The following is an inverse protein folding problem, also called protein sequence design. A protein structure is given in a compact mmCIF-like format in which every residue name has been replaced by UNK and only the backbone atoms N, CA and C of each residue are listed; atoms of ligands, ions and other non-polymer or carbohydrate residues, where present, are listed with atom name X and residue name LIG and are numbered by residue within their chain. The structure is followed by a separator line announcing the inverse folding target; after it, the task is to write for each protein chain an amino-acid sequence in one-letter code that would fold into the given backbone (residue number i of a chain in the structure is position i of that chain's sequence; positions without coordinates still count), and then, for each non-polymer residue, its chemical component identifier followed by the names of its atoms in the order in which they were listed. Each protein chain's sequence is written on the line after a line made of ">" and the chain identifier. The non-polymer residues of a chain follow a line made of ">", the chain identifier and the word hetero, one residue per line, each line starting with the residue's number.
data_IF_924190797722
#
_entry.id   IF_924190797722
#
_cell.length_a   1.000
_cell.length_b   1.000
_cell.length_c   1.000
_cell.angle_alpha   90.00
_cell.angle_beta   90.00
_cell.angle_gamma   90.00
#
_symmetry.space_group_name_H-M   'P 1'
#
loop_
_entity.id
_entity.type
_entity.pdbx_description
1 polymer ?
#
# COMPACT_ATOMS: atom_id res chain seq x y z
N UNK A 1 -10.29 -14.09 -28.51
CA UNK A 1 -11.75 -13.63 -28.53
C UNK A 1 -11.45 -12.15 -29.65
N UNK A 2 -12.81 -12.17 -29.78
CA UNK A 2 -12.78 -10.42 -31.18
C UNK A 2 -12.79 -9.52 -30.27
N UNK A 3 -13.76 -9.77 -29.18
CA UNK A 3 -14.92 -8.44 -28.54
C UNK A 3 -14.37 -8.49 -27.26
N UNK A 4 -14.12 -7.43 -26.56
CA UNK A 4 -13.57 -7.21 -25.17
C UNK A 4 -14.25 -6.72 -24.23
N UNK A 5 -14.84 -5.29 -23.54
CA UNK A 5 -15.47 -5.49 -22.66
C UNK A 5 -17.18 -5.10 -23.17
N UNK A 6 -17.96 -5.31 -22.88
CA UNK A 6 -19.49 -4.62 -23.72
C UNK A 6 -20.14 -3.95 -21.95
N UNK A 7 -21.04 -3.04 -22.68
CA UNK A 7 -21.73 -2.27 -21.40
C UNK A 7 -23.52 -2.75 -21.94
N UNK A 8 -24.02 -3.37 -21.24
CA UNK A 8 -25.37 -2.80 -21.36
C UNK A 8 -26.19 -2.17 -20.90
N UNK A 9 -26.94 -1.31 -21.88
CA UNK A 9 -27.38 -0.15 -21.69
C UNK A 9 -28.88 -0.35 -20.72
N UNK A 10 -30.05 0.47 -20.45
CA UNK A 10 -31.26 0.24 -19.81
C UNK A 10 -32.30 -0.36 -20.71
N UNK A 11 -31.85 -0.11 -22.28
CA UNK A 11 -32.38 -0.42 -23.37
C UNK A 11 -32.53 -2.25 -23.78
N UNK A 12 -31.47 -2.35 -23.20
CA UNK A 12 -30.52 -3.70 -23.79
C UNK A 12 -29.69 -3.57 -24.70
N UNK A 13 -29.53 -2.68 -25.45
CA UNK A 13 -28.08 -1.99 -26.48
C UNK A 13 -26.86 -2.74 -25.96
N UNK A 14 -26.18 -3.26 -26.46
CA UNK A 14 -24.61 -3.38 -26.43
C UNK A 14 -23.55 -2.72 -27.08
N UNK A 15 -22.91 -1.80 -26.06
CA UNK A 15 -21.88 -0.80 -26.39
C UNK A 15 -20.88 -1.32 -26.46
N UNK A 16 -19.58 -1.68 -27.15
CA UNK A 16 -18.62 -2.47 -26.65
C UNK A 16 -17.28 -1.42 -26.55
N UNK A 17 -16.64 -1.17 -25.51
CA UNK A 17 -15.80 -0.51 -25.31
C UNK A 17 -14.16 -0.73 -26.09
N UNK A 18 -13.93 0.70 -26.59
CA UNK A 18 -12.50 0.23 -27.77
C UNK A 18 -11.30 0.40 -26.62
N UNK A 19 -10.38 -0.61 -27.20
CA UNK A 19 -9.14 -0.64 -26.12
C UNK A 19 -9.10 -1.87 -25.85
N UNK A 20 -10.44 -2.55 -25.78
CA UNK A 20 -10.33 -3.59 -24.62
C UNK A 20 -10.17 -5.21 -25.04
N UNK A 21 -9.67 -5.27 -26.40
CA UNK A 21 -9.91 -6.35 -27.07
C UNK A 21 -8.38 -6.73 -27.19
N UNK A 22 -7.39 -6.31 -26.78
CA UNK A 22 -6.01 -6.65 -26.36
C UNK A 22 -6.04 -7.86 -25.15
N UNK A 23 -6.98 -7.70 -24.33
CA UNK A 23 -6.54 -7.91 -22.76
C UNK A 23 -7.83 -9.24 -22.82
N UNK A 24 -7.40 -10.55 -21.75
CA UNK A 24 -8.65 -10.89 -21.02
C UNK A 24 -8.71 -10.99 -19.73
N UNK A 25 -10.64 -10.16 -19.86
CA UNK A 25 -10.75 -9.52 -18.57
C UNK A 25 -11.52 -10.83 -18.24
N UNK A 26 -10.83 -11.31 -16.63
CA UNK A 26 -12.08 -12.06 -15.63
C UNK A 26 -12.99 -11.37 -14.70
N UNK A 27 -12.76 -10.76 -14.55
CA UNK A 27 -14.23 -10.23 -13.64
C UNK A 27 -14.40 -8.50 -13.75
N UNK A 28 -15.17 -8.25 -13.01
CA UNK A 28 -15.49 -6.43 -13.06
C UNK A 28 -15.79 -5.96 -11.62
N UNK A 29 -16.00 -5.36 -10.93
CA UNK A 29 -16.02 -4.65 -9.57
C UNK A 29 -16.57 -3.42 -9.44
N UNK A 30 -17.44 -2.85 -9.84
CA UNK A 30 -18.37 -1.60 -9.78
C UNK A 30 -19.15 -1.37 -8.22
N UNK A 31 -18.18 -1.17 -6.93
CA UNK A 31 -18.95 -1.48 -5.87
C UNK A 31 -19.44 -0.05 -5.84
N UNK A 32 -19.19 1.01 -6.16
CA UNK A 32 -20.01 1.93 -6.24
C UNK A 32 -20.87 2.44 -7.03
N UNK A 33 -21.91 2.34 -7.11
CA UNK A 33 -23.05 3.37 -8.02
C UNK A 33 -22.75 4.68 -8.37
N UNK A 34 -22.43 5.15 -7.19
CA UNK A 34 -21.82 6.79 -7.35
C UNK A 34 -21.00 7.19 -8.20
N UNK A 35 -19.99 6.36 -8.38
CA UNK A 35 -18.75 6.84 -8.62
C UNK A 35 -18.62 6.71 -10.46
N UNK A 36 -19.32 6.32 -10.83
CA UNK A 36 -19.77 6.03 -12.55
C UNK A 36 -18.24 5.22 -12.99
N UNK A 37 -17.68 4.30 -12.38
CA UNK A 37 -16.44 3.48 -12.44
C UNK A 37 -16.79 2.21 -11.81
N UNK A 38 -15.93 1.46 -13.34
CA UNK A 38 -15.81 -0.22 -12.69
C UNK A 38 -14.12 -0.56 -12.69
N UNK A 39 -13.88 -1.49 -12.34
CA UNK A 39 -12.51 -2.07 -12.12
C UNK A 39 -12.42 -3.29 -12.57
N UNK A 40 -11.58 -3.37 -13.59
CA UNK A 40 -11.73 -4.60 -14.27
C UNK A 40 -10.40 -5.47 -13.79
N UNK A 41 -10.29 -6.60 -13.73
CA UNK A 41 -9.33 -7.57 -13.24
C UNK A 41 -9.21 -8.46 -14.56
N UNK A 42 -7.95 -9.01 -15.43
CA UNK A 42 -7.57 -9.80 -16.16
C UNK A 42 -6.29 -10.51 -16.16
N UNK A 43 -6.00 -11.39 -17.15
CA UNK A 43 -5.39 -12.47 -17.27
C UNK A 43 -3.88 -11.74 -17.40
N UNK A 44 -2.87 -12.32 -16.40
CA UNK A 44 -1.22 -11.46 -16.38
C UNK A 44 -1.26 -10.27 -15.10
N UNK A 45 -2.43 -10.38 -14.21
CA UNK A 45 -2.70 -9.24 -13.51
C UNK A 45 -2.85 -7.65 -13.73
N UNK A 46 -3.39 -7.79 -15.04
CA UNK A 46 -3.88 -6.98 -15.29
C UNK A 46 -5.45 -6.01 -14.47
N UNK A 47 -5.23 -4.70 -14.38
CA UNK A 47 -6.29 -4.04 -13.59
C UNK A 47 -6.73 -2.91 -14.87
N UNK A 48 -7.99 -2.59 -14.86
CA UNK A 48 -8.10 -1.76 -15.55
C UNK A 48 -9.32 -0.87 -14.88
N UNK A 49 -9.44 0.26 -14.80
CA UNK A 49 -10.47 1.60 -14.42
C UNK A 49 -11.18 1.54 -15.93
N UNK A 50 -12.53 1.15 -15.97
CA UNK A 50 -13.66 1.91 -17.10
C UNK A 50 -14.53 2.86 -16.72
N UNK A 51 -14.40 3.82 -17.07
CA UNK A 51 -14.92 5.29 -16.72
C UNK A 51 -16.46 4.65 -17.36
N UNK A 52 -17.64 4.42 -16.99
CA UNK A 52 -19.13 4.65 -17.28
C UNK A 52 -19.48 5.66 -17.75
N UNK A 53 -20.19 6.19 -18.86
CA UNK A 53 -20.81 7.29 -18.79
C UNK A 53 -22.61 6.82 -19.61
N UNK A 54 -23.63 7.21 -18.19
CA UNK A 54 -24.37 6.33 -17.81
C UNK A 54 -25.64 7.25 -19.50
N UNK A 55 -25.15 8.47 -19.37
CA UNK A 55 -26.19 9.49 -20.17
C UNK A 55 -25.68 8.96 -21.55
N UNK A 56 -24.60 8.32 -21.98
CA UNK A 56 -24.47 8.01 -23.77
C UNK A 56 -23.17 6.85 -23.21
N UNK A 57 -23.79 5.83 -23.30
CA UNK A 57 -22.72 4.57 -23.00
C UNK A 57 -21.61 3.95 -23.68
N UNK A 58 -21.55 4.50 -25.40
CA UNK A 58 -20.59 4.14 -26.45
C UNK A 58 -19.23 5.42 -25.99
N UNK A 59 -19.45 5.99 -24.93
CA UNK A 59 -18.66 7.27 -24.53
C UNK A 59 -17.81 6.53 -23.53
N UNK A 60 -18.08 5.19 -22.97
CA UNK A 60 -17.40 4.75 -21.99
C UNK A 60 -15.80 4.27 -22.21
N UNK A 61 -15.05 4.17 -21.63
CA UNK A 61 -13.31 3.95 -22.08
C UNK A 61 -12.80 3.77 -20.65
N UNK A 62 -12.10 3.01 -20.69
CA UNK A 62 -10.73 2.26 -20.36
C UNK A 62 -9.90 3.82 -19.96
N UNK A 63 -9.82 4.02 -18.60
CA UNK A 63 -9.32 5.23 -18.33
C UNK A 63 -7.51 5.11 -18.07
N UNK A 64 -7.90 3.99 -17.60
CA UNK A 64 -5.99 3.19 -17.23
C UNK A 64 -6.26 1.87 -17.19
N UNK A 65 -4.88 1.41 -17.71
CA UNK A 65 -4.80 -0.27 -17.73
C UNK A 65 -3.20 -0.27 -17.20
N UNK A 66 -3.25 -1.07 -16.21
CA UNK A 66 -1.89 -1.65 -15.67
C UNK A 66 -1.62 -2.88 -15.27
N UNK A 67 -0.27 -3.67 -14.64
CA UNK A 67 -0.24 -4.42 -14.26
C UNK A 67 0.35 -4.91 -12.82
N UNK A 68 0.39 -5.91 -12.06
CA UNK A 68 0.91 -5.75 -10.82
C UNK A 68 1.04 -7.10 -10.65
N UNK A 69 2.28 -7.34 -11.68
CA UNK A 69 3.42 -8.43 -11.58
C UNK A 69 3.79 -8.16 -10.50
N UNK A 70 4.27 -7.27 -9.67
CA UNK A 70 5.24 -7.96 -8.59
C UNK A 70 4.78 -8.50 -6.99
N UNK A 71 3.39 -8.53 -7.26
CA UNK A 71 2.75 -9.81 -5.89
C UNK A 71 2.70 -11.27 -5.95
N UNK A 72 3.33 -11.65 -7.15
CA UNK A 72 3.26 -12.86 -7.23
C UNK A 72 1.65 -13.45 -7.89
N UNK A 73 1.35 -14.17 -8.49
CA UNK A 73 0.08 -14.76 -8.71
C UNK A 73 -0.87 -14.16 -9.75
N UNK A 74 -1.98 -15.09 -10.49
CA UNK A 74 -2.80 -14.10 -10.96
C UNK A 74 -4.52 -13.97 -10.53
N UNK A 75 -4.98 -12.88 -10.65
CA UNK A 75 -6.44 -12.71 -10.31
C UNK A 75 -7.34 -14.13 -10.60
N UNK A 76 -8.00 -14.29 -9.57
CA UNK A 76 -9.38 -15.26 -9.67
C UNK A 76 -10.39 -14.47 -9.39
N UNK A 77 -10.70 -13.89 -8.84
CA UNK A 77 -12.17 -13.40 -8.54
C UNK A 77 -12.16 -11.87 -7.33
N UNK A 78 -12.97 -10.96 -7.44
CA UNK A 78 -13.30 -10.00 -6.84
C UNK A 78 -14.28 -10.19 -5.74
N UNK A 79 -14.59 -9.11 -4.81
CA UNK A 79 -15.66 -9.09 -3.78
C UNK A 79 -15.68 -7.71 -3.52
N UNK A 80 -16.91 -7.32 -2.69
CA UNK A 80 -17.09 -6.02 -2.15
C UNK A 80 -16.36 -5.59 -1.01
N UNK A 81 -15.37 -4.60 -0.49
CA UNK A 81 -14.42 -4.13 0.47
C UNK A 81 -15.91 -3.38 0.82
N UNK A 82 -15.67 -2.56 2.33
CA UNK A 82 -16.21 -1.52 2.96
C UNK A 82 -15.55 -0.18 2.25
N UNK A 83 -16.27 0.82 2.36
CA UNK A 83 -16.38 2.43 1.58
C UNK A 83 -15.76 1.92 -0.06
N UNK A 84 -16.47 1.43 -0.45
CA UNK A 84 -16.77 1.72 -1.53
C UNK A 84 -15.36 0.92 -2.64
N UNK A 85 -14.49 -0.10 -2.02
CA UNK A 85 -13.13 -0.31 -2.49
C UNK A 85 -13.80 -1.63 -2.78
N UNK A 86 -13.04 -2.64 -3.57
CA UNK A 86 -13.22 -3.62 -4.13
C UNK A 86 -11.44 -4.54 -3.70
N UNK A 87 -12.50 -6.02 -3.26
CA UNK A 87 -11.18 -6.58 -2.93
C UNK A 87 -10.70 -7.83 -3.87
N UNK A 88 -9.38 -8.05 -4.20
CA UNK A 88 -9.28 -8.81 -5.18
C UNK A 88 -8.60 -10.15 -4.72
N UNK A 89 -8.57 -11.17 -5.50
CA UNK A 89 -8.29 -12.38 -5.03
C UNK A 89 -7.53 -13.17 -5.92
N UNK A 90 -6.11 -13.59 -5.02
CA UNK A 90 -4.87 -14.29 -6.48
C UNK A 90 -4.90 -15.49 -6.15
N UNK A 91 -4.19 -16.07 -7.29
CA UNK A 91 -3.86 -17.40 -6.77
C UNK A 91 -2.67 -17.73 -7.65
N UNK A 92 -1.56 -18.35 -6.32
CA UNK A 92 -1.59 -18.93 -5.78
C UNK A 92 -2.15 -17.96 -4.22
N UNK A 93 -2.76 -18.24 -3.31
CA UNK A 93 -3.38 -17.27 -2.15
C UNK A 93 -2.69 -15.99 -2.32
N UNK A 94 -3.65 -14.82 -2.72
CA UNK A 94 -3.08 -13.65 -1.98
C UNK A 94 -4.63 -12.75 -2.07
N UNK A 95 -4.43 -11.85 -1.50
CA UNK A 95 -5.48 -10.57 -1.32
C UNK A 95 -5.28 -9.22 -1.37
N UNK A 96 -6.06 -8.46 -2.19
CA UNK A 96 -5.73 -7.08 -2.38
C UNK A 96 -7.18 -6.31 -2.00
N UNK A 97 -6.56 -5.16 -1.88
CA UNK A 97 -7.99 -4.14 -1.53
C UNK A 97 -7.32 -3.06 -3.04
N UNK A 98 -8.21 -2.47 -3.42
CA UNK A 98 -8.61 -1.01 -4.40
C UNK A 98 -9.56 -0.26 -4.23
N UNK A 99 -8.73 0.45 -3.91
CA UNK A 99 -9.57 1.75 -3.02
C UNK A 99 -10.30 2.82 -5.26
N UNK A 100 -11.59 2.50 -5.67
CA UNK A 100 -11.57 3.40 -7.15
C UNK A 100 -11.07 5.03 -6.55
N UNK A 101 -11.55 5.54 -5.89
CA UNK A 101 -11.60 6.72 -5.75
C UNK A 101 -10.00 7.33 -5.20
N UNK A 102 -9.19 6.92 -4.79
CA UNK A 102 -7.94 7.55 -4.58
C UNK A 102 -7.19 6.85 -5.86
N UNK A 103 -7.47 5.12 -6.43
CA UNK A 103 -6.42 4.74 -7.27
C UNK A 103 -5.49 3.56 -6.20
N UNK A 104 -5.80 3.88 -5.71
CA UNK A 104 -4.97 3.00 -4.64
C UNK A 104 -4.73 1.68 -4.60
N UNK A 105 -4.07 1.38 -4.48
CA UNK A 105 -4.01 -0.56 -4.19
C UNK A 105 -3.14 -0.92 -2.78
N UNK A 106 -3.78 -1.16 -2.04
CA UNK A 106 -3.20 -2.16 -0.76
C UNK A 106 -2.92 -3.34 -0.76
N UNK A 107 -1.97 -3.77 -0.45
CA UNK A 107 -1.48 -5.34 -0.41
C UNK A 107 -1.89 -5.95 1.22
N UNK A 108 -2.99 -7.06 1.28
CA UNK A 108 -3.55 -7.35 2.71
C UNK A 108 -2.86 -8.66 2.84
N UNK A 109 -2.39 -9.54 1.77
CA UNK A 109 -2.21 -10.26 1.84
C UNK A 109 -1.17 -11.20 0.46
N UNK A 110 0.04 -11.80 0.67
CA UNK A 110 0.84 -12.22 -0.18
C UNK A 110 1.15 -13.86 -0.32
N UNK A 111 1.08 -14.76 -0.80
CA UNK A 111 1.41 -16.06 -1.07
C UNK A 111 3.12 -16.33 -0.28
N UNK A 112 3.90 -15.30 0.06
CA UNK A 112 5.08 -15.63 0.31
C UNK A 112 5.53 -15.37 1.57
N UNK A 113 4.32 -14.65 2.08
CA UNK A 113 4.15 -13.98 3.72
C UNK A 113 3.10 -15.24 4.17
N UNK A 114 2.07 -16.39 3.69
CA UNK A 114 1.50 -17.23 3.96
C UNK A 114 2.02 -18.35 3.65
N UNK A 115 3.40 -18.65 3.34
CA UNK A 115 4.02 -20.13 2.92
C UNK A 115 4.99 -19.96 4.41
N UNK A 116 5.32 -18.79 5.17
CA UNK A 116 5.93 -18.62 6.06
C UNK A 116 5.18 -19.14 7.56
N UNK A 117 4.27 -18.87 7.40
CA UNK A 117 3.53 -18.93 8.68
C UNK A 117 2.14 -20.44 8.73
N UNK A 118 2.04 -20.58 7.47
CA UNK A 118 1.44 -21.91 7.21
C UNK A 118 1.24 -22.03 5.20
N UNK A 119 2.22 -23.18 5.18
CA UNK A 119 2.42 -24.00 4.15
C UNK A 119 1.08 -24.37 3.64
N UNK A 120 0.26 -24.71 4.33
CA UNK A 120 -0.93 -26.10 3.85
C UNK A 120 -1.93 -24.98 3.22
N UNK A 121 -2.35 -23.77 4.24
CA UNK A 121 -2.97 -22.85 3.44
C UNK A 121 -2.37 -22.11 2.74
N UNK A 122 -1.17 -21.93 2.11
CA UNK A 122 -0.93 -20.89 0.76
C UNK A 122 -0.85 -22.10 -0.21
N UNK A 123 -1.28 -23.19 -0.19
CA UNK A 123 -1.75 -23.82 -1.01
C UNK A 123 -3.48 -23.98 -1.68
N UNK A 124 -3.86 -23.29 -0.96
CA UNK A 124 -5.38 -23.33 -1.39
C UNK A 124 -5.66 -21.52 -1.95
N UNK A 125 -7.22 -21.83 -2.48
CA UNK A 125 -7.98 -20.71 -3.26
C UNK A 125 -8.67 -20.23 -2.65
N UNK A 126 -8.89 -18.73 -2.67
CA UNK A 126 -10.18 -17.93 -1.82
C UNK A 126 -11.27 -18.23 -2.95
N UNK A 127 -12.34 -18.82 -2.56
CA UNK A 127 -13.81 -18.65 -2.68
C UNK A 127 -14.36 -16.86 -2.86
N UNK A 128 -14.44 -16.75 -1.75
CA UNK A 128 -15.25 -15.95 -1.02
C UNK A 128 -14.21 -14.72 0.19
N UNK A 129 -14.28 -13.56 0.10
CA UNK A 129 -13.70 -12.91 1.43
C UNK A 129 -14.56 -11.79 1.60
N UNK A 130 -14.96 -11.27 2.93
CA UNK A 130 -15.62 -9.77 3.31
C UNK A 130 -14.84 -9.02 4.52
N UNK A 131 -15.10 -8.04 4.37
CA UNK A 131 -14.28 -7.34 5.32
C UNK A 131 -15.44 -7.33 6.78
N UNK A 132 -14.68 -7.15 7.83
CA UNK A 132 -15.81 -6.42 8.58
C UNK A 132 -15.39 -5.06 9.29
N UNK A 133 -14.40 -4.94 9.31
CA UNK A 133 -13.47 -3.49 9.28
C UNK A 133 -12.98 -3.14 8.07
N UNK A 134 -12.16 -1.68 7.68
CA UNK A 134 -11.31 -1.72 7.22
C UNK A 134 -10.25 -1.87 7.09
N UNK A 135 -9.68 -3.55 6.07
CA UNK A 135 -8.40 -4.25 5.59
C UNK A 135 -8.62 -5.13 6.87
N UNK A 136 -9.10 -5.17 7.89
CA UNK A 136 -10.04 -7.03 8.60
C UNK A 136 -11.03 -7.65 8.04
N UNK A 137 -11.14 -8.96 8.38
CA UNK A 137 -11.77 -9.61 8.24
C UNK A 137 -11.85 -11.07 8.18
N UNK A 138 -12.25 -11.76 6.65
CA UNK A 138 -12.68 -13.26 6.81
C UNK A 138 -12.47 -13.48 5.32
N UNK A 139 -11.96 -14.73 5.27
CA UNK A 139 -12.24 -15.42 3.79
C UNK A 139 -12.58 -16.84 4.23
N UNK A 140 -13.03 -17.34 2.99
CA UNK A 140 -13.33 -18.66 2.70
C UNK A 140 -12.45 -19.62 1.69
N UNK A 141 -11.54 -20.22 2.21
CA UNK A 141 -10.72 -21.14 1.58
C UNK A 141 -11.67 -22.61 0.44
N UNK A 142 -11.13 -23.00 -0.44
CA UNK A 142 -10.98 -24.39 -1.24
C UNK A 142 -11.62 -25.16 -0.34
N UNK A 143 -10.99 -25.16 0.53
CA UNK A 143 -11.23 -26.63 1.98
C UNK A 143 -12.16 -26.03 2.47
N UNK A 144 -12.92 -25.53 2.53
CA UNK A 144 -13.73 -24.59 3.74
C UNK A 144 -13.04 -24.48 4.82
N UNK A 145 -11.93 -23.82 4.98
CA UNK A 145 -11.43 -23.15 6.27
C UNK A 145 -11.62 -21.53 6.38
N UNK A 146 -12.28 -21.34 7.39
CA UNK A 146 -12.37 -20.20 7.35
C UNK A 146 -11.25 -19.16 8.17
N UNK A 147 -10.54 -18.33 7.46
CA UNK A 147 -9.53 -17.63 7.89
C UNK A 147 -9.38 -16.32 8.56
N UNK A 148 -9.37 -15.70 9.86
CA UNK A 148 -9.04 -14.22 9.38
C UNK A 148 -7.93 -13.40 9.11
N UNK A 149 -8.14 -12.41 8.74
CA UNK A 149 -7.13 -11.79 7.73
C UNK A 149 -6.82 -10.13 8.51
N UNK A 150 -5.95 -9.35 9.04
CA UNK A 150 -6.18 -8.58 9.54
C UNK A 150 -4.24 -7.71 9.16
N UNK A 151 -4.22 -6.46 8.90
CA UNK A 151 -3.09 -5.70 8.79
C UNK A 151 -1.68 -5.90 9.85
N UNK A 152 -0.45 -6.31 9.10
CA UNK A 152 0.48 -6.30 10.21
C UNK A 152 0.27 -5.08 10.58
N UNK A 153 0.06 -5.32 11.56
CA UNK A 153 0.57 -3.84 12.96
C UNK A 153 1.98 -3.84 12.01
N UNK A 154 2.84 -2.96 11.86
CA UNK A 154 3.79 -2.49 12.13
C UNK A 154 3.88 -2.09 13.29
N UNK A 155 4.54 -3.13 14.51
CA UNK A 155 5.39 -2.53 15.55
C UNK A 155 6.08 -1.66 14.87
N UNK A 156 6.21 -0.44 14.51
CA UNK A 156 7.59 0.32 14.05
C UNK A 156 8.14 0.68 15.32
N UNK A 157 9.28 -0.67 15.31
CA UNK A 157 9.86 -1.33 16.13
C UNK A 157 9.99 -0.23 17.22
N UNK A 158 9.46 0.05 18.11
CA UNK A 158 9.24 0.78 19.11
C UNK A 158 10.59 1.31 20.20
N UNK A 159 11.43 0.02 19.77
CA UNK A 159 12.80 -0.55 20.49
C UNK A 159 13.85 0.69 19.75
N UNK A 160 13.55 0.49 18.15
CA UNK A 160 14.50 1.63 17.90
C UNK A 160 14.12 2.51 17.59
N UNK A 161 12.99 3.45 17.58
CA UNK A 161 12.53 5.23 17.84
C UNK A 161 12.53 5.34 19.40
N UNK A 162 12.51 4.57 20.35
CA UNK A 162 12.25 4.66 21.47
C UNK A 162 14.17 4.73 21.82
N UNK A 163 14.83 3.78 21.88
CA UNK A 163 16.03 3.77 21.87
C UNK A 163 17.24 5.03 21.44
N UNK A 164 16.87 5.70 20.09
CA UNK A 164 17.24 6.76 19.52
C UNK A 164 17.01 8.10 20.11
N UNK A 165 15.49 7.82 20.90
CA UNK A 165 15.19 8.95 21.36
C UNK A 165 15.72 8.94 22.83
N UNK A 166 16.10 7.90 23.77
CA UNK A 166 16.89 7.89 24.59
C UNK A 166 18.31 8.13 24.75
N UNK A 167 18.90 8.14 23.32
CA UNK A 167 20.16 8.59 23.26
C UNK A 167 20.61 9.59 23.03
N UNK A 168 19.17 10.37 22.11
CA UNK A 168 19.34 12.01 21.72
C UNK A 168 19.18 12.86 23.63
N UNK A 169 18.46 11.94 24.44
CA UNK A 169 18.48 12.54 25.45
C UNK A 169 19.13 12.14 26.51
N UNK A 170 20.41 11.12 26.76
CA UNK A 170 21.18 11.27 27.05
C UNK A 170 22.54 12.12 27.03
N UNK A 171 22.53 12.33 25.68
CA UNK A 171 23.46 13.30 25.37
C UNK A 171 23.25 14.87 25.64
N UNK A 172 21.80 14.88 25.35
CA UNK A 172 21.38 16.65 25.50
C UNK A 172 21.09 16.76 26.71
N UNK A 173 20.76 16.28 27.80
CA UNK A 173 20.31 16.40 29.34
C UNK A 173 21.72 16.94 29.84
N UNK A 174 22.95 16.30 30.00
CA UNK A 174 24.52 16.95 30.44
C UNK A 174 24.80 17.50 29.88
N UNK A 175 24.76 17.44 28.15
CA UNK A 175 24.84 18.97 27.17
C UNK A 175 24.56 20.02 27.72
N UNK A 176 23.40 20.59 28.15
CA UNK A 176 22.38 21.77 28.39
C UNK A 176 23.34 21.75 30.07
N UNK A 177 23.71 21.40 30.75
CA UNK A 177 23.99 21.11 32.24
C UNK A 177 25.57 21.63 32.24
N UNK A 178 26.15 20.92 31.11
CA UNK A 178 27.57 21.64 30.47
C UNK A 178 27.96 22.98 30.14
N UNK A 179 27.20 23.62 29.29
CA UNK A 179 26.38 24.38 28.83
C UNK A 179 26.24 25.42 29.55
N UNK A 180 25.44 25.30 30.67
CA UNK A 180 24.92 26.29 31.78
C UNK A 180 26.46 26.78 32.76
N UNK A 181 27.39 25.38 33.21
CA UNK A 181 28.19 25.78 33.61
C UNK A 181 29.50 26.53 33.22
N UNK A 182 29.54 25.86 31.69
CA UNK A 182 30.79 27.35 30.62
C UNK A 182 29.97 28.77 30.87
N UNK A 183 29.15 28.97 30.67
CA UNK A 183 28.13 30.26 30.09
C UNK A 183 28.30 30.59 32.03
N UNK A 184 28.11 30.18 32.78
CA UNK A 184 27.91 31.05 34.17
C UNK A 184 29.17 31.04 35.00
N UNK A 185 30.36 30.63 34.41
CA UNK A 185 32.16 30.80 34.46
C UNK A 185 32.84 31.39 34.01
N UNK A 186 33.31 32.69 34.43
CA UNK A 186 34.24 33.29 33.71
C UNK A 186 35.91 32.94 33.29
N UNK A 187 36.00 31.85 34.18
CA UNK A 187 37.52 30.70 33.92
C UNK A 187 37.37 29.95 32.99
N UNK A 188 36.33 29.46 32.66
CA UNK A 188 36.02 28.55 31.56
C UNK A 188 36.24 28.96 30.29
N UNK A 189 35.78 30.43 30.04
CA UNK A 189 35.49 31.25 29.03
C UNK A 189 36.64 31.33 28.86
N UNK A 190 37.39 32.33 29.55
CA UNK A 190 38.71 32.84 29.63
C UNK A 190 39.83 31.55 29.06
N UNK A 191 39.56 30.45 29.36
CA UNK A 191 40.74 29.37 29.32
C UNK A 191 40.58 28.96 28.21
N UNK A 192 39.31 28.07 27.23
CA UNK A 192 38.97 28.10 26.04
C UNK A 192 39.53 29.08 25.00
N UNK A 193 39.13 30.46 25.15
CA UNK A 193 39.63 31.67 23.90
C UNK A 193 41.30 31.55 24.43
N UNK A 194 41.68 30.99 25.56
CA UNK A 194 42.94 31.37 25.71
C UNK A 194 43.79 30.05 24.53
N UNK A 195 42.96 29.62 24.83
CA UNK A 195 43.64 27.62 24.07
C UNK A 195 43.13 28.04 22.56
N UNK A 196 42.15 28.29 22.23
CA UNK A 196 41.28 29.00 20.55
C UNK A 196 42.70 29.72 20.11
N UNK A 197 42.68 31.10 21.14
CA UNK A 197 43.92 32.03 20.42
C UNK A 197 44.75 31.39 20.38
N UNK A 198 45.77 30.63 21.22
CA UNK A 198 47.10 29.97 20.91
C UNK A 198 46.93 28.71 19.93
N UNK A 199 45.91 28.36 19.64
CA UNK A 199 45.73 27.56 18.59
C UNK A 199 45.90 28.02 17.04
N UNK A 200 45.28 29.53 17.14
CA UNK A 200 45.53 30.32 15.77
C UNK A 200 46.50 30.73 15.57
N UNK A 201 47.03 31.38 16.61
CA UNK A 201 48.63 32.15 16.85
C UNK A 201 49.66 30.87 15.78
N UNK A 202 49.70 29.59 16.55
CA UNK A 202 50.18 28.60 15.73
C UNK A 202 50.22 28.24 14.43
N UNK A 203 48.95 28.85 13.76
CA UNK A 203 48.66 28.55 12.57
C UNK A 203 49.19 29.86 11.96
N UNK A 204 49.49 30.99 12.61
CA UNK A 204 50.46 31.36 11.95
C UNK A 204 51.38 31.95 11.63
N UNK A 205 52.08 31.06 12.16
CA UNK A 205 53.62 30.53 12.81
C UNK A 205 54.34 30.04 11.77
N UNK A 206 53.61 29.06 11.06
CA UNK A 206 53.61 28.07 10.20
C UNK A 206 54.03 28.74 8.93
N UNK A 207 55.14 29.07 8.36
CA UNK A 207 55.18 29.04 6.83
C UNK A 207 54.62 28.65 5.53
#
# INVERSE_FOLDING_TARGET
>A
LSDGIGIIDRWSNISWVSGTTSDTWLGAACDDGTLNECVYIGSGARIGNLRLDPDTPENSAMVKIWELKELGGEFHTNQRGIDSTSLFTLIPIGLLRYDPVTTDTFTLMVNADVITENVTLSRENIISVWEMDTRTGFFVTSRGSIVSFEPLVDELNDGILTTVLMLVVAIAVPGVFLGLIYWNSPWLQRKYLNWRNRRLERKKTQP
#
